data_IF_593351613330
#
_entry.id   IF_593351613330
#
_cell.length_a   1.000
_cell.length_b   1.000
_cell.length_c   1.000
_cell.angle_alpha   90.00
_cell.angle_beta   90.00
_cell.angle_gamma   90.00
#
_symmetry.space_group_name_H-M   'P 1'
#
loop_
_entity.id
_entity.type
_entity.pdbx_description
1 polymer ?
#
# COMPACT_ATOMS: atom_id res chain seq x y z
N UNK A 1 -1.91 -6.24 13.03
CA UNK A 1 -1.22 -5.34 12.74
C UNK A 1 -2.74 -4.13 12.23
N UNK A 2 -2.63 -2.66 12.77
CA UNK A 2 -3.59 -2.09 12.61
C UNK A 2 -3.09 -0.48 12.15
N UNK A 3 -2.99 -0.24 11.68
CA UNK A 3 -2.07 1.15 10.89
C UNK A 3 -2.31 1.88 9.53
N UNK A 4 -1.96 2.85 9.38
CA UNK A 4 -2.05 3.73 8.68
C UNK A 4 -0.66 3.88 7.86
N UNK A 5 -1.07 5.07 6.62
CA UNK A 5 0.09 5.08 5.81
C UNK A 5 1.09 6.20 6.40
N UNK A 6 2.11 6.55 6.25
CA UNK A 6 3.04 7.77 5.93
C UNK A 6 3.61 8.03 4.88
N UNK A 7 3.82 8.91 3.94
CA UNK A 7 4.27 9.20 3.26
C UNK A 7 5.09 9.50 3.13
N UNK A 8 6.22 8.05 2.40
CA UNK A 8 7.93 9.00 1.97
C UNK A 8 7.77 9.08 0.47
N UNK A 9 6.30 9.40 0.23
CA UNK A 9 6.13 9.09 -1.63
C UNK A 9 5.31 10.43 -1.76
N UNK A 10 5.86 11.56 -2.79
CA UNK A 10 5.51 12.38 -3.38
C UNK A 10 6.32 12.18 -4.59
N UNK A 11 5.25 12.05 -5.63
CA UNK A 11 5.61 11.74 -6.98
C UNK A 11 5.54 13.26 -7.82
N UNK A 12 4.91 13.97 -7.48
CA UNK A 12 4.00 14.52 -8.24
C UNK A 12 4.24 16.37 -8.99
N UNK A 13 5.23 16.88 -7.87
CA UNK A 13 5.93 18.53 -8.25
C UNK A 13 6.96 18.45 -8.26
N UNK A 14 7.85 18.96 -8.78
CA UNK A 14 9.45 19.88 -8.71
C UNK A 14 9.19 20.88 -7.33
N UNK A 15 9.53 20.17 -6.67
CA UNK A 15 9.96 21.22 -5.18
C UNK A 15 9.15 20.78 -3.92
N UNK A 16 8.40 19.63 -3.80
CA UNK A 16 7.30 18.86 -3.33
C UNK A 16 8.66 17.50 -2.24
N UNK A 17 9.73 17.32 -2.80
CA UNK A 17 10.51 17.18 -2.41
C UNK A 17 11.41 16.97 -1.49
N UNK A 18 11.07 18.09 -0.94
CA UNK A 18 11.98 18.68 0.14
C UNK A 18 11.18 18.11 1.96
N UNK A 19 10.46 17.27 1.86
CA UNK A 19 9.46 16.57 2.91
C UNK A 19 9.63 15.49 3.55
N UNK A 20 11.05 14.52 2.81
CA UNK A 20 11.21 13.57 3.10
C UNK A 20 11.85 13.17 4.61
N UNK A 21 11.25 13.76 5.64
CA UNK A 21 11.02 13.97 7.30
C UNK A 21 9.43 13.25 7.42
N UNK A 22 9.45 12.45 7.90
CA UNK A 22 8.64 11.46 9.18
C UNK A 22 8.35 12.43 9.88
N UNK A 23 6.76 13.09 10.50
CA UNK A 23 6.55 13.60 11.49
C UNK A 23 6.29 13.07 12.64
N UNK A 24 7.23 13.21 13.46
CA UNK A 24 7.42 12.57 14.89
C UNK A 24 6.00 12.30 15.39
N UNK A 25 5.39 14.11 15.39
CA UNK A 25 3.85 13.65 16.19
C UNK A 25 3.16 12.98 15.25
N UNK A 26 3.02 12.40 13.74
CA UNK A 26 1.82 11.14 13.56
C UNK A 26 2.77 9.99 14.16
N UNK A 27 3.52 9.68 14.20
CA UNK A 27 3.84 8.37 14.66
C UNK A 27 2.85 8.43 16.15
N UNK A 28 3.35 9.38 17.17
CA UNK A 28 2.87 9.49 18.34
C UNK A 28 1.43 9.66 18.26
N UNK A 29 0.32 9.95 17.64
CA UNK A 29 -1.04 10.23 17.31
C UNK A 29 -1.23 8.81 17.17
N UNK A 30 -0.63 8.27 16.22
CA UNK A 30 -0.72 6.87 15.52
C UNK A 30 -1.48 5.92 16.91
N UNK A 31 0.07 5.59 17.71
CA UNK A 31 0.19 5.11 18.34
C UNK A 31 -0.71 5.01 19.65
N UNK A 32 -0.86 6.47 20.07
CA UNK A 32 -1.75 7.46 21.05
C UNK A 32 -3.09 6.27 21.19
N UNK A 33 -3.75 6.73 19.60
CA UNK A 33 -5.06 6.23 18.95
C UNK A 33 -4.95 4.40 19.07
N UNK A 34 -3.94 3.83 19.17
CA UNK A 34 -4.05 2.19 19.59
C UNK A 34 -3.41 1.83 18.43
N UNK A 35 -2.96 2.32 17.27
CA UNK A 35 -2.36 1.57 16.18
C UNK A 35 -1.22 0.92 16.68
N UNK A 36 -0.89 0.20 15.53
CA UNK A 36 0.56 -0.73 15.74
C UNK A 36 1.84 -0.87 14.57
N UNK A 37 0.81 -0.18 13.30
CA UNK A 37 1.99 -0.47 12.56
C UNK A 37 1.45 0.96 11.40
N UNK A 38 2.57 1.18 10.56
CA UNK A 38 3.17 2.10 9.34
C UNK A 38 3.36 1.21 8.39
N UNK A 39 2.61 1.63 7.05
CA UNK A 39 3.01 1.56 5.92
C UNK A 39 3.71 2.56 5.03
N UNK A 40 4.75 2.30 4.65
CA UNK A 40 5.57 3.45 4.19
C UNK A 40 5.38 3.09 2.97
N UNK A 41 4.73 4.19 1.52
CA UNK A 41 5.46 3.87 0.48
C UNK A 41 6.55 4.29 0.12
N UNK A 42 6.84 4.01 -1.01
CA UNK A 42 8.75 4.49 -1.19
C UNK A 42 8.53 4.86 -3.21
N UNK A 43 8.99 4.98 -3.21
CA UNK A 43 9.77 5.53 -5.14
C UNK A 43 11.03 5.24 -4.73
N UNK A 44 11.31 4.85 -5.59
CA UNK A 44 12.99 3.99 -5.85
C UNK A 44 13.79 5.27 -6.46
N UNK A 45 13.31 6.11 -7.36
CA UNK A 45 13.76 6.88 -7.76
C UNK A 45 14.11 8.44 -6.57
N UNK A 46 13.88 7.99 -5.23
CA UNK A 46 14.51 8.53 -4.13
C UNK A 46 15.81 8.23 -3.71
N UNK A 47 16.11 7.79 -3.84
CA UNK A 47 17.49 7.06 -3.35
C UNK A 47 18.41 6.45 -4.46
N UNK A 48 17.96 6.37 -6.03
CA UNK A 48 18.77 6.15 -7.13
C UNK A 48 19.47 7.75 -7.13
N UNK A 49 21.01 7.58 -7.41
CA UNK A 49 21.88 8.60 -7.58
C UNK A 49 21.97 8.95 -9.16
N UNK A 50 20.50 10.14 -9.41
CA UNK A 50 20.64 10.26 -10.65
C UNK A 50 19.95 11.74 -10.42
N UNK A 51 19.64 12.43 -11.78
CA UNK A 51 18.80 13.54 -11.99
C UNK A 51 17.11 13.02 -12.39
N UNK A 52 16.72 11.72 -11.76
CA UNK A 52 15.74 11.03 -12.54
C UNK A 52 14.36 11.88 -11.84
N UNK A 53 14.60 12.61 -11.07
CA UNK A 53 13.30 13.27 -10.04
C UNK A 53 12.98 14.30 -10.73
N UNK A 54 13.72 14.99 -11.06
CA UNK A 54 13.96 16.48 -11.87
C UNK A 54 13.53 16.73 -13.21
N UNK A 55 13.88 16.09 -13.82
CA UNK A 55 13.88 15.35 -15.23
C UNK A 55 12.62 14.69 -15.52
N UNK A 56 12.63 13.64 -14.51
CA UNK A 56 11.32 13.00 -14.52
C UNK A 56 11.16 11.69 -15.66
N UNK A 57 13.08 11.44 -15.88
CA UNK A 57 13.25 10.38 -16.26
C UNK A 57 14.59 9.81 -16.35
N UNK A 58 14.19 8.69 -15.51
CA UNK A 58 16.02 7.71 -15.39
C UNK A 58 16.09 7.49 -17.04
N UNK A 59 17.80 7.61 -16.52
CA UNK A 59 18.81 6.75 -17.41
C UNK A 59 18.79 5.61 -16.97
N UNK A 60 19.01 4.55 -17.64
CA UNK A 60 18.83 2.89 -17.66
C UNK A 60 20.30 2.81 -16.55
N UNK A 61 21.48 3.30 -17.33
CA UNK A 61 22.88 3.12 -16.73
C UNK A 61 22.77 3.73 -15.22
N UNK A 62 21.70 4.51 -14.54
CA UNK A 62 21.57 5.06 -13.53
C UNK A 62 21.16 4.05 -12.01
N UNK A 63 19.64 3.14 -12.78
CA UNK A 63 19.19 2.52 -12.01
C UNK A 63 20.11 1.59 -11.00
N UNK A 64 21.11 1.36 -10.48
CA UNK A 64 21.57 0.55 -9.36
C UNK A 64 22.16 1.89 -8.44
N UNK A 65 22.60 3.03 -9.17
CA UNK A 65 22.98 3.69 -8.29
C UNK A 65 22.86 4.85 -6.89
N UNK A 66 23.06 4.35 -5.76
CA UNK A 66 22.66 4.90 -4.90
C UNK A 66 23.02 5.96 -4.10
N UNK A 67 22.28 6.63 -3.57
CA UNK A 67 22.68 8.04 -3.21
C UNK A 67 21.86 7.46 -1.62
N UNK A 68 23.41 7.55 -0.94
CA UNK A 68 23.11 6.95 0.64
C UNK A 68 22.19 8.29 2.01
N UNK A 69 22.67 9.63 1.08
CA UNK A 69 22.10 9.91 1.93
C UNK A 69 20.57 10.26 2.11
N UNK A 70 19.74 9.64 1.44
CA UNK A 70 18.69 9.05 1.27
C UNK A 70 17.96 8.04 2.04
N UNK A 71 18.76 7.04 1.68
CA UNK A 71 18.85 5.72 2.58
C UNK A 71 18.91 6.04 4.47
N UNK A 72 19.71 7.00 4.94
CA UNK A 72 19.96 7.71 6.25
C UNK A 72 18.51 8.47 6.63
N UNK A 73 17.36 8.84 5.78
CA UNK A 73 16.05 9.23 6.19
C UNK A 73 15.19 8.32 6.16
N UNK A 74 15.27 6.89 5.68
CA UNK A 74 14.62 6.01 5.78
C UNK A 74 14.72 5.35 7.14
N UNK A 75 16.26 5.32 7.33
CA UNK A 75 16.91 4.34 8.82
C UNK A 75 16.05 5.64 10.44
N UNK A 76 16.02 6.97 9.67
CA UNK A 76 15.82 7.55 10.53
C UNK A 76 13.89 7.57 10.80
N UNK A 77 13.15 7.21 9.47
CA UNK A 77 11.80 7.00 9.72
C UNK A 77 11.33 5.58 10.42
N UNK A 78 12.15 4.29 10.13
CA UNK A 78 11.95 3.46 10.87
C UNK A 78 12.39 3.78 12.58
N UNK A 79 13.26 4.16 12.53
CA UNK A 79 14.08 4.59 14.62
C UNK A 79 12.86 5.54 14.90
N UNK A 80 12.18 6.59 14.25
CA UNK A 80 10.98 6.92 14.68
C UNK A 80 9.69 6.17 15.24
N UNK A 81 9.65 5.89 14.19
CA UNK A 81 8.68 5.00 14.30
C UNK A 81 8.68 3.97 15.89
N UNK A 82 9.74 3.70 15.45
CA UNK A 82 10.27 2.50 16.34
C UNK A 82 10.54 3.16 18.31
N UNK A 83 10.33 4.49 18.48
CA UNK A 83 9.92 4.91 19.46
C UNK A 83 8.67 4.98 19.91
N UNK A 84 7.70 4.92 18.96
CA UNK A 84 6.58 4.43 19.51
C UNK A 84 5.85 3.14 19.37
N UNK A 85 6.98 2.29 19.54
CA UNK A 85 6.06 0.85 19.11
C UNK A 85 5.27 0.06 17.55
N UNK A 86 5.35 1.28 17.20
CA UNK A 86 5.01 0.73 15.65
C UNK A 86 6.44 -0.05 15.09
N UNK A 87 5.35 -0.93 13.92
CA UNK A 87 5.75 -1.47 13.15
C UNK A 87 6.09 -0.96 11.95
N UNK A 88 7.17 -1.21 10.89
CA UNK A 88 7.14 -0.55 9.27
C UNK A 88 7.39 -1.67 8.95
N UNK A 89 6.29 -1.39 7.67
CA UNK A 89 6.33 -2.06 6.61
C UNK A 89 6.66 -0.80 5.06
N UNK A 90 8.20 -1.41 4.93
CA UNK A 90 8.65 -0.83 3.54
C UNK A 90 7.90 -1.18 2.24
N UNK A 91 7.24 -0.07 1.38
CA UNK A 91 6.63 -0.90 0.73
C UNK A 91 6.94 0.01 -1.09
N UNK A 92 8.18 -0.97 -2.27
CA UNK A 92 8.02 -0.16 -3.27
C UNK A 92 6.67 0.13 -4.18
N UNK A 93 6.29 1.33 -3.50
CA UNK A 93 5.54 1.87 -4.91
C UNK A 93 5.70 1.81 -6.07
N UNK A 94 7.11 3.00 -6.57
CA UNK A 94 7.62 2.73 -7.42
C UNK A 94 8.76 1.48 -7.65
N UNK A 95 8.95 0.60 -8.34
CA UNK A 95 10.15 -0.11 -8.39
C UNK A 95 10.78 -0.31 -9.87
N UNK A 96 11.88 -0.41 -9.78
CA UNK A 96 12.57 -0.47 -11.41
C UNK A 96 11.71 -1.09 -12.38
N UNK A 97 10.98 -0.75 -13.54
CA UNK A 97 10.49 -1.41 -14.31
C UNK A 97 8.65 -1.17 -13.76
N UNK A 98 8.57 -0.89 -13.11
CA UNK A 98 6.85 -0.75 -12.83
C UNK A 98 6.60 0.53 -11.98
N UNK A 99 5.17 1.22 -11.94
CA UNK A 99 4.65 2.05 -10.88
C UNK A 99 2.96 2.20 -11.63
N UNK A 100 1.99 1.59 -10.60
CA UNK A 100 0.92 1.59 -11.22
C UNK A 100 0.19 2.78 -11.89
N UNK A 101 0.84 3.74 -11.19
CA UNK A 101 0.05 5.23 -11.68
C UNK A 101 1.09 5.88 -12.56
N UNK A 102 1.89 5.41 -13.15
CA UNK A 102 2.77 6.17 -14.02
C UNK A 102 3.49 5.12 -14.87
N UNK A 103 3.35 4.13 -15.67
CA UNK A 103 4.15 3.30 -16.11
C UNK A 103 5.25 3.46 -17.12
N UNK A 104 4.69 4.62 -18.22
CA UNK A 104 5.17 4.86 -19.06
C UNK A 104 6.46 5.52 -19.12
N UNK A 105 6.89 5.82 -17.58
CA UNK A 105 8.20 6.96 -17.44
C UNK A 105 9.18 5.74 -17.14
N UNK A 106 8.70 4.59 -17.00
CA UNK A 106 10.44 3.27 -16.29
C UNK A 106 10.72 3.26 -18.05
N UNK A 107 11.81 3.08 -17.89
CA UNK A 107 12.61 3.08 -19.16
C UNK A 107 13.20 1.26 -19.20
N UNK A 108 12.10 0.53 -18.39
CA UNK A 108 12.11 -0.70 -18.88
C UNK A 108 10.70 -1.42 -18.06
N UNK A 109 11.08 -2.88 -18.73
CA UNK A 109 9.40 -3.13 -18.23
C UNK A 109 9.75 -4.66 -16.76
N UNK A 110 9.28 -4.25 -15.75
CA UNK A 110 9.88 -5.28 -14.56
C UNK A 110 9.29 -7.00 -15.12
N UNK A 111 8.15 -6.97 -16.37
CA UNK A 111 7.79 -8.29 -16.36
C UNK A 111 9.04 -9.09 -17.75
N UNK A 112 9.36 -8.14 -18.40
CA UNK A 112 10.00 -8.79 -19.21
C UNK A 112 11.55 -8.40 -19.22
N UNK A 113 12.01 -7.23 -18.76
CA UNK A 113 13.62 -6.86 -18.71
C UNK A 113 14.11 -7.47 -17.57
N UNK A 114 15.14 -8.33 -17.96
CA UNK A 114 16.44 -8.55 -17.53
C UNK A 114 17.16 -7.51 -16.43
N UNK A 115 17.35 -6.65 -16.99
CA UNK A 115 18.08 -5.00 -16.24
C UNK A 115 16.54 -4.52 -14.48
N UNK A 116 15.42 -4.79 -15.42
CA UNK A 116 14.18 -4.08 -14.38
C UNK A 116 14.53 -4.91 -13.09
N UNK A 117 14.40 -6.55 -13.64
CA UNK A 117 14.28 -7.84 -12.72
C UNK A 117 15.43 -7.56 -11.86
N UNK A 118 16.92 -7.36 -12.45
CA UNK A 118 17.98 -7.27 -11.73
C UNK A 118 18.31 -6.56 -10.54
N UNK A 119 17.60 -5.06 -10.94
CA UNK A 119 17.68 -3.65 -10.39
C UNK A 119 16.65 -4.03 -9.13
N UNK A 120 15.48 -4.43 -9.66
CA UNK A 120 14.47 -5.18 -8.13
C UNK A 120 15.28 -5.63 -7.23
N UNK A 121 15.74 -6.86 -7.46
CA UNK A 121 16.36 -7.59 -6.70
C UNK A 121 17.56 -7.29 -5.72
N UNK A 122 18.34 -5.84 -6.67
CA UNK A 122 19.48 -4.98 -6.21
C UNK A 122 19.02 -4.43 -5.07
N UNK A 123 18.11 -3.86 -5.36
CA UNK A 123 17.16 -2.64 -4.72
C UNK A 123 17.25 -3.35 -3.05
N UNK A 124 16.22 -4.54 -3.00
CA UNK A 124 15.86 -5.38 -1.97
C UNK A 124 16.67 -5.86 -1.50
N UNK A 125 17.96 -6.16 -2.15
CA UNK A 125 19.08 -7.04 -1.18
C UNK A 125 19.99 -5.38 -0.70
N UNK A 126 19.86 -4.57 -1.22
CA UNK A 126 20.75 -3.20 -0.53
C UNK A 126 19.64 -3.25 0.87
N UNK A 127 18.55 -3.49 0.77
CA UNK A 127 17.52 -2.94 2.14
C UNK A 127 17.92 -4.12 3.38
N UNK A 128 17.59 -5.36 2.38
CA UNK A 128 17.98 -6.36 3.12
C UNK A 128 19.63 -6.48 3.62
N UNK A 129 20.10 -5.96 3.36
CA UNK A 129 21.56 -6.12 4.05
C UNK A 129 21.75 -4.78 5.15
N UNK A 130 20.81 -3.84 4.87
CA UNK A 130 20.86 -2.26 5.48
C UNK A 130 20.34 -2.80 6.77
N UNK A 131 19.49 -3.66 6.66
CA UNK A 131 18.32 -3.89 8.15
C UNK A 131 18.19 -5.18 8.65
N UNK A 132 19.70 -6.28 8.48
CA UNK A 132 19.83 -7.31 8.93
C UNK A 132 19.72 -7.70 10.34
N UNK A 133 19.98 -7.10 10.94
CA UNK A 133 19.76 -6.66 12.56
C UNK A 133 18.99 -6.03 12.85
N UNK A 134 17.93 -5.45 12.09
CA UNK A 134 16.40 -5.00 12.78
C UNK A 134 15.34 -5.91 12.52
N UNK A 135 14.64 -5.96 14.14
CA UNK A 135 13.79 -7.53 14.16
C UNK A 135 12.69 -7.91 13.27
N UNK A 136 12.40 -8.53 12.91
CA UNK A 136 11.04 -8.89 11.60
C UNK A 136 9.53 -8.29 12.93
N UNK A 137 9.84 -8.54 14.12
CA UNK A 137 8.83 -8.03 14.75
C UNK A 137 8.55 -6.33 14.73
N UNK A 138 9.74 -5.23 14.49
CA UNK A 138 9.66 -4.16 13.70
C UNK A 138 9.40 -3.93 12.68
N UNK A 139 10.29 -4.59 11.61
CA UNK A 139 10.32 -4.18 10.32
C UNK A 139 9.62 -5.48 9.24
N UNK A 140 9.13 -5.13 7.93
CA UNK A 140 8.53 -6.08 6.93
C UNK A 140 9.08 -5.00 5.56
N UNK A 141 8.88 -6.21 4.42
CA UNK A 141 9.17 -5.73 2.99
C UNK A 141 7.97 -5.98 2.43
N UNK A 142 7.42 -5.20 2.28
CA UNK A 142 6.37 -5.04 1.11
C UNK A 142 6.45 -5.21 -0.39
N UNK A 143 6.99 -6.07 -1.04
CA UNK A 143 7.70 -5.92 -2.27
C UNK A 143 7.36 -5.14 -3.53
N UNK A 144 6.32 -5.06 -3.55
CA UNK A 144 5.91 -3.87 -4.59
C UNK A 144 4.19 -3.77 -4.66
N UNK A 145 3.82 -2.75 -4.86
CA UNK A 145 2.64 -2.32 -4.72
C UNK A 145 1.50 -2.41 -6.37
N UNK A 146 0.63 -2.74 -6.12
CA UNK A 146 -0.69 -2.86 -6.67
C UNK A 146 -0.31 -3.73 -8.38
N UNK A 147 0.45 -5.11 -8.20
CA UNK A 147 0.75 -5.44 -9.15
C UNK A 147 -0.64 -5.65 -10.74
N UNK A 148 -0.47 -5.55 -11.01
CA UNK A 148 -1.55 -5.18 -12.83
C UNK A 148 -2.29 -6.92 -12.68
N UNK A 149 -3.42 -6.62 -13.16
CA UNK A 149 -4.12 -8.59 -13.78
C UNK A 149 -3.31 -8.80 -14.63
N UNK A 150 -2.92 -10.07 -14.52
CA UNK A 150 -2.57 -10.96 -15.71
C UNK A 150 -2.97 -10.47 -17.29
N UNK A 151 -2.06 -10.69 -17.93
CA UNK A 151 -2.82 -10.16 -19.14
C UNK A 151 -1.60 -10.47 -20.50
N UNK A 152 -2.41 -10.93 -21.77
CA UNK A 152 -1.47 -11.41 -22.77
C UNK A 152 -0.71 -10.24 -23.44
N UNK A 153 0.81 -10.78 -23.75
CA UNK A 153 1.97 -9.82 -24.30
C UNK A 153 2.16 -8.59 -23.03
N UNK A 154 2.06 -8.74 -22.16
CA UNK A 154 2.47 -7.69 -20.45
C UNK A 154 3.19 -8.25 -19.72
N UNK A 155 2.29 -9.25 -19.00
CA UNK A 155 2.45 -9.94 -17.53
C UNK A 155 2.02 -10.91 -17.27
N UNK A 156 2.46 -12.42 -17.32
CA UNK A 156 1.34 -13.26 -16.42
C UNK A 156 1.42 -13.91 -15.30
N UNK A 157 0.81 -14.63 -14.73
CA UNK A 157 0.88 -14.60 -13.43
C UNK A 157 2.29 -15.34 -12.84
N UNK A 158 2.71 -16.35 -13.62
CA UNK A 158 3.64 -16.90 -13.78
C UNK A 158 4.83 -15.86 -13.52
N UNK A 159 4.87 -14.75 -14.61
CA UNK A 159 5.72 -14.07 -14.31
C UNK A 159 6.42 -13.09 -12.92
N UNK A 160 5.25 -12.96 -12.68
CA UNK A 160 4.76 -11.85 -11.37
C UNK A 160 5.04 -13.11 -9.83
N UNK A 161 4.95 -14.44 -10.04
CA UNK A 161 5.66 -15.67 -8.99
C UNK A 161 6.77 -15.15 -8.98
N UNK A 162 7.79 -15.29 -10.21
CA UNK A 162 8.80 -16.13 -10.69
C UNK A 162 9.70 -14.56 -10.01
N UNK A 163 9.13 -13.26 -10.04
CA UNK A 163 9.72 -12.04 -10.14
C UNK A 163 9.81 -12.14 -7.97
N UNK A 164 8.86 -12.10 -7.43
CA UNK A 164 8.44 -12.33 -6.41
C UNK A 164 9.42 -13.10 -5.44
N UNK A 165 9.25 -14.51 -6.21
CA UNK A 165 10.18 -15.51 -5.19
C UNK A 165 11.88 -14.87 -5.41
N UNK A 166 11.99 -14.44 -7.11
CA UNK A 166 13.63 -14.31 -6.89
C UNK A 166 13.64 -13.54 -5.75
N UNK A 167 13.07 -12.19 -5.80
CA UNK A 167 12.98 -10.81 -5.06
C UNK A 167 13.04 -11.62 -3.31
N UNK A 168 11.97 -12.66 -2.69
CA UNK A 168 12.32 -13.06 -1.68
C UNK A 168 13.48 -13.62 -1.07
N UNK A 169 13.69 -14.81 -2.68
CA UNK A 169 15.46 -15.14 -2.63
C UNK A 169 16.68 -14.26 -2.14
N UNK A 170 16.60 -12.99 -2.70
CA UNK A 170 17.47 -12.09 -2.78
C UNK A 170 17.38 -11.36 -1.23
N UNK A 171 15.91 -10.88 -0.46
CA UNK A 171 16.23 -10.65 0.40
C UNK A 171 17.04 -11.64 1.28
N UNK A 172 16.11 -13.03 1.68
CA UNK A 172 16.43 -13.87 2.27
C UNK A 172 17.87 -14.37 2.77
N UNK A 173 18.60 -14.32 1.32
CA UNK A 173 19.85 -14.33 1.51
C UNK A 173 21.36 -13.58 2.41
N UNK A 174 20.76 -11.76 2.91
CA UNK A 174 21.08 -11.48 3.70
C UNK A 174 20.69 -11.37 5.31
N UNK A 175 18.94 -11.35 5.41
CA UNK A 175 17.93 -11.37 6.11
C UNK A 175 16.71 -12.35 6.29
N UNK A 176 17.29 -13.72 6.72
CA UNK A 176 16.53 -14.82 6.46
C UNK A 176 15.65 -15.15 7.37
N UNK A 177 14.98 -14.33 7.82
CA UNK A 177 13.65 -14.47 9.14
C UNK A 177 13.25 -12.94 8.65
N UNK A 178 13.88 -12.17 7.38
CA UNK A 178 12.36 -10.91 7.52
C UNK A 178 11.43 -11.56 6.82
N UNK A 179 10.20 -10.36 7.70
CA UNK A 179 8.73 -10.73 6.87
C UNK A 179 8.58 -10.14 5.68
N UNK A 180 8.28 -10.70 4.47
CA UNK A 180 7.90 -10.46 3.68
C UNK A 180 6.41 -10.53 3.12
N UNK A 181 6.32 -9.76 2.62
CA UNK A 181 4.90 -8.75 2.19
C UNK A 181 4.71 -8.85 0.26
N UNK A 182 3.86 -9.74 -0.33
CA UNK A 182 3.06 -9.24 -1.47
C UNK A 182 1.63 -8.95 -1.08
N UNK A 183 1.68 -7.72 -2.40
CA UNK A 183 0.06 -7.65 -2.87
C UNK A 183 -0.34 -8.73 -3.84
N UNK A 184 -1.46 -8.89 -3.77
CA UNK A 184 -2.24 -9.72 -4.37
C UNK A 184 -2.68 -9.30 -6.03
N UNK A 185 -2.67 -10.04 -7.06
CA UNK A 185 -3.00 -9.79 -8.28
C UNK A 185 -4.20 -8.89 -8.54
N UNK A 186 -3.89 -8.06 -9.76
CA UNK A 186 -5.69 -7.42 -9.90
C UNK A 186 -5.33 -5.94 -9.07
N UNK A 187 -4.43 -5.68 -8.95
CA UNK A 187 -4.28 -4.32 -7.81
C UNK A 187 -4.53 -5.01 -6.00
N UNK A 188 -4.50 -6.31 -5.93
CA UNK A 188 -4.75 -6.51 -4.60
C UNK A 188 -5.90 -7.37 -4.32
N UNK A 189 -6.28 -7.46 -5.57
CA UNK A 189 -7.45 -8.25 -5.47
C UNK A 189 -7.72 -9.93 -5.63
N UNK A 190 -6.99 -10.53 -6.19
CA UNK A 190 -6.53 -11.97 -6.49
C UNK A 190 -5.32 -12.29 -5.73
N UNK A 191 -5.80 -13.72 -4.91
CA UNK A 191 -4.35 -14.20 -3.90
C UNK A 191 -3.80 -15.24 -4.99
N UNK A 192 -2.51 -15.65 -4.20
CA UNK A 192 -1.17 -16.54 -4.47
C UNK A 192 -1.00 -17.40 -4.28
N UNK A 193 -1.41 -18.07 -3.94
CA UNK A 193 -1.83 -19.62 -3.52
C UNK A 193 -0.01 -19.99 -3.50
N UNK A 194 0.55 -20.05 -4.60
CA UNK A 194 1.94 -20.43 -5.44
C UNK A 194 2.74 -20.16 -4.48
N UNK A 195 3.01 -18.89 -4.03
CA UNK A 195 2.92 -18.46 -2.99
C UNK A 195 3.46 -18.91 -1.41
N UNK A 196 2.54 -19.82 -0.93
CA UNK A 196 2.49 -20.35 0.45
C UNK A 196 3.92 -20.83 0.67
N UNK A 197 4.38 -21.70 0.18
CA UNK A 197 5.19 -22.50 0.27
C UNK A 197 6.92 -21.32 0.71
N UNK A 198 6.55 -20.40 0.24
CA UNK A 198 7.91 -19.47 0.66
C UNK A 198 7.86 -18.46 1.73
N UNK A 199 6.41 -19.35 2.50
CA UNK A 199 5.98 -18.23 3.75
C UNK A 199 6.33 -16.93 3.21
N UNK A 200 5.25 -16.47 2.43
CA UNK A 200 4.91 -15.04 2.44
C UNK A 200 3.63 -14.05 2.56
N UNK A 201 3.93 -13.49 3.41
CA UNK A 201 2.53 -12.47 3.67
C UNK A 201 1.84 -12.05 2.66
N UNK A 202 0.52 -12.17 2.30
CA UNK A 202 0.00 -11.71 1.39
C UNK A 202 -1.05 -10.83 1.59
N UNK A 203 -0.91 -9.36 0.94
CA UNK A 203 -1.77 -8.08 1.04
C UNK A 203 -3.16 -8.09 -0.27
N UNK A 204 -4.11 -7.99 0.51
CA UNK A 204 -5.70 -7.17 -0.53
C UNK A 204 -5.64 -5.98 0.16
N UNK A 205 -6.03 -5.39 -1.70
CA UNK A 205 -6.25 -3.85 -0.84
C UNK A 205 -8.28 -3.56 -0.90
N UNK A 206 -8.56 -3.12 -0.31
CA UNK A 206 -9.58 -2.89 0.34
C UNK A 206 -10.47 -2.09 -0.33
N UNK A 207 -10.71 -1.84 -1.35
CA UNK A 207 -11.40 -0.93 -2.44
C UNK A 207 -12.24 -0.93 -2.88
N UNK A 208 -12.89 -2.53 -3.24
CA UNK A 208 -14.02 -2.67 -3.68
C UNK A 208 -15.38 -2.53 -3.05
N UNK A 209 -16.14 -2.00 -3.80
CA UNK A 209 -15.96 -1.87 -5.13
C UNK A 209 -15.40 -0.25 -5.59
N UNK A 210 -14.49 0.04 -6.30
CA UNK A 210 -14.44 1.29 -6.93
C UNK A 210 -15.37 2.32 -6.86
N UNK A 211 -16.74 2.02 -7.38
CA UNK A 211 -17.98 2.99 -7.53
C UNK A 211 -17.90 3.80 -6.44
N UNK A 212 -17.34 3.05 -5.24
CA UNK A 212 -17.39 3.71 -4.06
C UNK A 212 -16.47 4.13 -3.32
N UNK A 213 -15.44 3.36 -3.36
CA UNK A 213 -14.39 4.30 -2.82
C UNK A 213 -13.31 4.99 -3.61
N UNK A 214 -13.63 5.16 -5.08
CA UNK A 214 -13.18 5.57 -5.81
C UNK A 214 -14.06 7.18 -6.85
N UNK A 215 -14.69 7.04 -6.09
CA UNK A 215 -16.12 8.00 -6.75
C UNK A 215 -15.57 9.60 -6.93
N UNK A 216 -15.52 9.56 -8.36
CA UNK A 216 -14.94 11.31 -8.78
C UNK A 216 -13.36 11.31 -8.47
N UNK A 217 -12.83 10.22 -8.40
CA UNK A 217 -11.60 9.77 -8.32
C UNK A 217 -10.82 9.97 -9.71
N UNK A 218 -10.34 11.35 -10.59
CA UNK A 218 -10.30 11.37 -12.10
C UNK A 218 -9.29 10.39 -12.30
N UNK A 219 -8.77 9.51 -11.31
CA UNK A 219 -7.48 8.34 -12.26
C UNK A 219 -8.24 7.21 -12.16
N UNK A 220 -9.07 6.72 -11.78
CA UNK A 220 -10.25 5.89 -11.33
C UNK A 220 -11.23 6.02 -12.56
N UNK A 221 -12.62 7.17 -11.78
CA UNK A 221 -13.59 7.62 -12.87
C UNK A 221 -13.47 8.69 -13.65
N UNK A 222 -14.13 7.85 -14.50
CA UNK A 222 -13.79 8.78 -15.80
C UNK A 222 -15.45 9.38 -15.82
N UNK A 223 -15.63 9.78 -14.68
CA UNK A 223 -17.06 10.60 -14.84
C UNK A 223 -18.32 9.56 -15.19
N UNK A 224 -17.86 8.61 -15.02
CA UNK A 224 -19.06 7.33 -15.33
C UNK A 224 -19.91 6.83 -14.32
N UNK A 225 -18.99 6.69 -13.17
CA UNK A 225 -19.91 6.54 -12.02
C UNK A 225 -21.02 6.77 -11.46
N UNK A 226 -22.02 6.47 -10.79
CA UNK A 226 -23.14 6.81 -11.00
C UNK A 226 -23.21 7.76 -9.24
N UNK A 227 -23.82 8.36 -8.51
CA UNK A 227 -23.72 8.79 -7.09
C UNK A 227 -23.80 7.20 -6.02
N UNK A 228 -23.08 6.95 -5.37
CA UNK A 228 -23.12 6.06 -4.91
C UNK A 228 -24.06 5.30 -3.62
N UNK A 229 -24.73 4.49 -3.61
CA UNK A 229 -25.71 4.39 -2.52
C UNK A 229 -24.38 2.67 -1.48
N UNK A 230 -24.58 2.60 -0.61
CA UNK A 230 -24.83 1.30 -0.12
C UNK A 230 -26.09 0.65 0.89
N UNK A 231 -26.54 -0.65 0.66
CA UNK A 231 -25.92 -1.27 -0.71
C UNK A 231 -26.51 -0.31 -1.75
N UNK A 232 -24.89 -0.76 -2.80
CA UNK A 232 -25.24 -0.15 -4.64
C UNK A 232 -26.80 -0.68 -4.85
N UNK A 233 -27.01 0.56 -6.23
CA UNK A 233 -27.84 -0.46 -7.27
C UNK A 233 -27.82 -1.40 -7.74
N UNK A 234 -28.56 -2.13 -8.55
CA UNK A 234 -27.85 -3.56 -9.17
C UNK A 234 -26.94 -2.84 -10.31
N UNK A 235 -26.04 -3.85 -10.25
CA UNK A 235 -24.91 -3.77 -12.24
C UNK A 235 -25.79 -4.53 -13.11
N UNK A 236 -24.95 -4.35 -14.12
CA UNK A 236 -25.50 -4.62 -15.48
C UNK A 236 -26.39 -6.13 -15.66
N UNK A 237 -25.76 -6.85 -14.30
CA UNK A 237 -26.21 -7.98 -14.26
C UNK A 237 -27.41 -8.44 -13.11
N UNK A 238 -28.10 -7.54 -12.65
CA UNK A 238 -29.24 -6.83 -11.75
C UNK A 238 -28.44 -7.67 -10.37
N UNK A 239 -27.10 -7.72 -9.89
CA UNK A 239 -26.84 -7.60 -8.77
C UNK A 239 -25.77 -6.84 -7.86
N UNK A 240 -26.41 -6.00 -6.73
CA UNK A 240 -26.08 -5.34 -5.97
C UNK A 240 -24.39 -5.43 -5.25
N UNK A 241 -23.97 -4.73 -5.19
CA UNK A 241 -22.57 -4.81 -4.47
C UNK A 241 -23.44 -4.32 -3.00
N UNK A 242 -23.35 -5.32 -2.38
CA UNK A 242 -23.31 -5.49 -0.86
C UNK A 242 -23.00 -6.19 0.33
N UNK A 243 -22.80 -6.36 1.32
CA UNK A 243 -22.13 -6.82 2.47
C UNK A 243 -21.95 -9.06 1.79
N UNK A 244 -23.12 -9.32 1.52
CA UNK A 244 -22.81 -10.64 0.98
C UNK A 244 -22.10 -10.66 0.05
N UNK A 245 -21.69 -9.74 -1.10
CA UNK A 245 -20.95 -9.64 -1.79
C UNK A 245 -19.37 -9.71 -1.78
N UNK A 246 -19.32 -8.76 -0.84
CA UNK A 246 -18.00 -8.37 -0.13
C UNK A 246 -17.34 -9.66 0.46
N UNK A 247 -18.23 -10.29 1.28
CA UNK A 247 -18.04 -11.63 1.87
C UNK A 247 -17.78 -12.58 0.52
N UNK A 248 -17.90 -12.77 -0.18
CA UNK A 248 -18.16 -13.46 -1.48
C UNK A 248 -16.50 -13.24 -1.89
N UNK A 249 -16.31 -12.02 -2.40
CA UNK A 249 -14.50 -11.41 -2.69
C UNK A 249 -13.91 -11.57 -1.64
N UNK A 250 -14.15 -11.22 -0.30
CA UNK A 250 -12.68 -11.68 0.86
C UNK A 250 -12.70 -12.95 1.15
N UNK A 251 -13.46 -14.17 0.73
CA UNK A 251 -13.84 -15.53 1.20
C UNK A 251 -12.29 -15.78 0.86
N UNK A 252 -11.66 -16.07 -0.59
CA UNK A 252 -10.12 -16.27 -1.15
C UNK A 252 -9.41 -15.82 0.07
N UNK A 253 -9.53 -14.51 0.68
CA UNK A 253 -7.89 -14.39 1.56
C UNK A 253 -8.62 -15.28 3.04
N UNK A 254 -9.61 -14.92 3.58
CA UNK A 254 -9.89 -15.85 4.50
C UNK A 254 -9.68 -17.32 4.50
N UNK A 255 -9.62 -18.13 3.29
CA UNK A 255 -9.05 -19.13 3.01
C UNK A 255 -7.50 -19.37 3.20
N UNK A 256 -7.04 -18.95 2.85
CA UNK A 256 -5.31 -17.95 2.68
C UNK A 256 -4.96 -18.42 4.78
N UNK A 257 -6.43 -17.48 5.37
CA UNK A 257 -5.73 -17.46 6.69
C UNK A 257 -5.80 -18.59 7.67
N UNK A 258 -6.95 -19.50 6.98
CA UNK A 258 -7.13 -20.96 7.22
C UNK A 258 -5.80 -22.12 6.97
N UNK A 259 -5.40 -21.48 6.20
CA UNK A 259 -4.49 -22.17 5.74
C UNK A 259 -3.36 -21.83 6.16
N UNK A 260 -3.34 -20.91 7.57
CA UNK A 260 -2.12 -20.35 8.50
C UNK A 260 -0.95 -19.18 7.63
N UNK A 261 -1.64 -18.75 6.59
CA UNK A 261 -1.02 -17.77 5.38
C UNK A 261 -1.19 -16.31 6.50
N UNK A 262 -0.18 -15.62 6.65
CA UNK A 262 -0.43 -14.42 7.44
C UNK A 262 -1.04 -13.74 6.02
N UNK A 263 -2.22 -12.97 6.26
CA UNK A 263 -2.52 -11.98 5.33
C UNK A 263 -2.68 -10.54 5.74
N UNK A 264 -2.83 -9.41 5.48
CA UNK A 264 -2.70 -8.07 5.82
C UNK A 264 -3.53 -7.22 4.30
N UNK A 265 -4.58 -6.52 4.97
CA UNK A 265 -5.59 -5.35 4.14
C UNK A 265 -4.05 -4.57 4.22
N UNK A 266 -3.65 -4.07 2.97
CA UNK A 266 -2.30 -3.54 2.62
C UNK A 266 -2.83 -1.77 2.55
N UNK A 267 -3.80 -1.71 1.79
CA UNK A 267 -4.72 -0.68 1.64
C UNK A 267 -6.07 -1.02 1.96
N UNK A 268 -6.49 0.44 2.16
CA UNK A 268 -7.86 0.83 2.11
C UNK A 268 -8.11 2.01 2.99
N UNK A 269 -9.45 2.48 2.40
CA UNK A 269 -10.08 3.47 2.48
C UNK A 269 -11.13 4.23 1.63
N UNK A 270 -11.56 5.59 1.40
CA UNK A 270 -12.42 6.00 0.07
C UNK A 270 -12.10 7.62 -0.05
N UNK A 271 -12.35 8.01 -1.07
CA UNK A 271 -11.63 9.27 -1.14
C UNK A 271 -12.99 9.92 -1.08
N UNK A 272 -12.62 11.28 -0.91
CA UNK A 272 -13.23 12.28 -0.16
C UNK A 272 -14.62 13.13 -1.06
N UNK A 273 -14.80 12.40 -2.29
CA UNK A 273 -15.78 12.59 -3.05
C UNK A 273 -16.92 11.97 -2.80
N UNK A 274 -16.88 10.68 -1.95
CA UNK A 274 -18.23 9.77 -2.06
C UNK A 274 -18.54 10.19 -0.96
N UNK A 275 -20.04 10.01 -0.83
CA UNK A 275 -20.61 11.02 0.11
C UNK A 275 -20.49 9.78 2.43
N UNK A 276 -19.79 10.89 2.77
CA UNK A 276 -19.78 10.36 4.33
C UNK A 276 -20.48 9.13 4.88
N UNK A 277 -22.29 8.90 4.80
CA UNK A 277 -22.49 8.42 5.10
C UNK A 277 -22.78 6.92 4.96
N UNK A 278 -22.19 7.11 3.08
CA UNK A 278 -22.36 5.74 2.37
C UNK A 278 -20.92 5.11 2.43
N UNK A 279 -19.57 5.96 2.31
CA UNK A 279 -19.04 5.22 3.07
C UNK A 279 -18.29 4.64 4.08
N UNK A 280 -18.84 5.37 5.57
CA UNK A 280 -19.22 4.48 6.42
C UNK A 280 -20.10 3.32 6.77
N UNK A 281 -20.64 3.45 6.07
CA UNK A 281 -21.50 2.06 6.13
C UNK A 281 -21.09 0.94 5.17
N UNK A 282 -20.34 1.43 4.10
CA UNK A 282 -19.78 0.59 3.44
C UNK A 282 -18.09 0.00 3.85
N UNK A 283 -17.56 1.00 4.54
CA UNK A 283 -16.17 0.66 5.01
C UNK A 283 -16.46 0.04 6.81
N UNK A 284 -17.43 0.09 7.48
CA UNK A 284 -18.07 -0.73 8.45
C UNK A 284 -18.09 -2.16 8.32
N UNK A 285 -18.42 -2.40 6.65
CA UNK A 285 -18.50 -3.70 6.54
C UNK A 285 -17.34 -4.35 5.79
N UNK A 286 -16.64 -3.66 5.40
CA UNK A 286 -15.55 -4.15 4.89
C UNK A 286 -14.29 -4.77 6.11
N UNK A 287 -14.60 -3.75 7.18
CA UNK A 287 -13.61 -3.34 8.53
C UNK A 287 -14.00 -4.85 9.32
N UNK A 288 -15.25 -5.05 9.26
CA UNK A 288 -16.08 -6.16 10.10
C UNK A 288 -15.68 -7.23 9.13
N UNK A 289 -15.51 -8.01 8.05
CA UNK A 289 -15.31 -9.02 7.36
C UNK A 289 -13.66 -8.95 7.26
N UNK A 290 -13.18 -7.81 7.36
CA UNK A 290 -11.82 -8.15 7.60
C UNK A 290 -11.43 -8.82 9.24
N UNK A 291 -11.81 -8.23 10.26
CA UNK A 291 -11.63 -8.32 11.32
C UNK A 291 -12.18 -9.82 11.42
N UNK A 292 -13.39 -10.45 10.56
CA UNK A 292 -13.72 -11.68 11.31
C UNK A 292 -13.00 -12.71 10.63
N UNK A 293 -12.10 -12.56 9.71
CA UNK A 293 -10.93 -13.39 8.98
C UNK A 293 -9.56 -13.42 9.75
N UNK A 294 -10.15 -12.25 10.85
CA UNK A 294 -8.61 -11.93 11.44
C UNK A 294 -7.45 -11.34 10.78
N UNK A 295 -7.81 -10.48 9.80
CA UNK A 295 -6.76 -9.68 8.86
C UNK A 295 -6.52 -8.06 9.18
N UNK A 296 -5.61 -8.10 9.91
CA UNK A 296 -5.35 -6.83 9.60
C UNK A 296 -5.15 -5.58 8.51
N UNK A 297 -5.08 -4.27 9.19
CA UNK A 297 -5.63 -3.45 7.95
C UNK A 297 -4.26 -1.71 8.18
N UNK A 298 -4.17 -1.52 6.78
CA UNK A 298 -3.56 -0.25 6.63
C UNK A 298 -4.81 0.99 6.12
N UNK A 299 -4.91 1.98 6.56
CA UNK A 299 -5.41 3.05 5.82
C UNK A 299 -5.19 4.02 4.68
N UNK A 300 -5.40 3.72 3.81
CA UNK A 300 -4.70 4.98 3.06
C UNK A 300 -5.94 6.14 2.82
N UNK A 301 -5.32 7.09 3.70
CA UNK A 301 -3.98 7.26 4.42
C UNK A 301 -3.90 8.17 5.58
N UNK A 302 -3.68 8.39 6.37
CA UNK A 302 -3.31 9.56 7.56
C UNK A 302 -3.27 10.48 7.25
N UNK A 303 -3.18 11.34 6.39
CA UNK A 303 -3.40 12.76 6.27
C UNK A 303 -3.77 12.75 4.51
N UNK A 304 -4.68 13.38 3.83
CA UNK A 304 -5.51 13.64 2.77
C UNK A 304 -6.70 13.51 2.70
N UNK A 305 -7.08 13.21 1.41
CA UNK A 305 -8.57 13.20 0.74
C UNK A 305 -9.16 11.88 0.77
N UNK A 306 -8.26 10.49 1.30
CA UNK A 306 -8.42 9.35 2.11
C UNK A 306 -8.40 9.34 3.75
N UNK A 307 -7.76 10.21 4.13
CA UNK A 307 -7.18 10.08 5.51
C UNK A 307 -8.37 10.47 6.91
N UNK A 308 -7.38 10.21 7.80
CA UNK A 308 -8.30 10.64 9.33
C UNK A 308 -7.87 12.25 9.89
N UNK A 309 -7.05 12.57 8.84
CA UNK A 309 -6.37 14.09 9.05
C UNK A 309 -6.56 14.91 7.84
N UNK A 310 -7.11 16.06 7.52
CA UNK A 310 -7.36 17.01 6.43
C UNK A 310 -7.93 16.40 5.07
N UNK A 311 -8.71 15.23 5.60
CA UNK A 311 -9.47 14.71 4.45
C UNK A 311 -10.42 15.99 3.38
N UNK A 312 -10.42 16.85 4.27
CA UNK A 312 -11.62 17.55 2.88
C UNK A 312 -12.95 17.25 2.37
N UNK A 313 -13.41 16.36 3.48
CA UNK A 313 -14.88 15.81 2.76
C UNK A 313 -15.67 17.45 3.32
N UNK A 314 -16.70 17.33 2.24
CA UNK A 314 -17.68 18.54 2.50
C UNK A 314 -18.72 18.33 3.24
N UNK A 315 -18.69 17.07 3.68
CA UNK A 315 -19.92 16.29 4.44
C UNK A 315 -19.83 15.76 5.74
N UNK A 316 -18.45 15.79 6.62
CA UNK A 316 -17.84 15.82 8.06
C UNK A 316 -17.64 17.04 9.18
N UNK A 317 -18.02 16.72 9.91
CA UNK A 317 -17.66 17.78 11.00
C UNK A 317 -16.57 17.34 11.64
N UNK A 318 -15.54 17.99 11.28
CA UNK A 318 -14.40 18.25 11.52
C UNK A 318 -13.76 18.52 13.42
N UNK A 319 -13.04 18.13 14.17
CA UNK A 319 -12.62 18.40 15.86
C UNK A 319 -11.28 19.14 15.05
N UNK A 320 -11.05 20.14 15.52
CA UNK A 320 -9.39 20.72 15.38
C UNK A 320 -9.11 19.86 16.32
N UNK A 321 -7.69 18.82 15.65
CA UNK A 321 -6.31 18.43 16.30
C UNK A 321 -4.65 19.05 16.27
N UNK A 322 -4.76 19.74 16.96
CA UNK A 322 -3.54 20.47 16.80
C UNK A 322 -3.35 20.94 15.61
N UNK A 323 -4.24 22.07 15.28
CA UNK A 323 -4.10 22.34 14.03
C UNK A 323 -5.08 21.76 12.32
N UNK A 324 -4.73 20.42 12.50
CA UNK A 324 -5.44 19.62 11.74
C UNK A 324 -7.04 19.25 11.63
N UNK A 325 -7.48 18.98 10.61
CA UNK A 325 -8.97 18.58 10.93
C UNK A 325 -8.67 16.86 10.76
N UNK A 326 -9.23 17.14 12.39
CA UNK A 326 -9.70 15.48 12.35
C UNK A 326 -11.37 14.71 12.57
N UNK A 327 -10.94 13.78 11.44
CA UNK A 327 -12.55 13.36 11.36
C UNK A 327 -12.49 12.24 12.45
N UNK A 328 -12.75 12.48 13.64
CA UNK A 328 -13.15 11.71 14.84
C UNK A 328 -14.04 10.64 14.26
N UNK A 329 -15.37 10.48 13.61
CA UNK A 329 -16.44 9.93 13.38
C UNK A 329 -15.27 7.99 12.41
N UNK A 330 -14.46 8.89 11.73
CA UNK A 330 -13.89 7.96 11.49
C UNK A 330 -12.40 7.01 12.01
N UNK A 331 -11.86 7.79 13.00
CA UNK A 331 -10.99 7.36 13.74
C UNK A 331 -11.93 6.41 15.04
N UNK A 332 -13.23 7.19 15.23
CA UNK A 332 -13.91 6.03 16.33
C UNK A 332 -13.90 4.36 15.16
N UNK A 333 -14.42 4.46 14.22
CA UNK A 333 -14.59 3.22 13.43
C UNK A 333 -13.89 2.62 13.38
N UNK A 334 -12.42 3.13 13.39
CA UNK A 334 -11.00 2.21 12.83
C UNK A 334 -10.85 1.38 14.05
N UNK A 335 -11.10 2.47 15.33
CA UNK A 335 -10.72 2.26 16.89
C UNK A 335 -11.52 0.35 17.31
N UNK A 336 -12.80 0.39 16.32
CA UNK A 336 -13.26 -1.07 16.92
C UNK A 336 -13.00 -2.22 16.12
N UNK A 337 -11.92 -2.32 15.67
CA UNK A 337 -11.24 -3.21 14.74
C UNK A 337 -9.81 -3.41 15.06
#
# INVERSE_FOLDING_TARGET
MRGNYLYFYQALAPGEWSSLAINEDFCRWISDWGFDFLRIPMDYWFWVDSDCRETRKLNPGDVNKIRESVLEKVDHMIDTAGKYGLHVSLNFHRAPGYCINDPEREPFVLWRDKVAQDAFYFHWGVFAKRYKGVSPQKLSFNLLNEAPSPSEGYMSREDYITIMSNAAASIRSHSPKRLIIVDGLSVGNDTIPELIPLNIIQSVHGYIPALISHYRASWVDKGTFPTPTWPTAPDANGKPWDRSRLEEHYRQWGELVAKGVGVHCGECGCWNRTPDPVFLAWFGDVMNILKEYGIGYSLWQFQGGFGILDSERDDVQYEDWYGHKLDRTLLTLLQKY
#
